data_IF_866177057240
#
_entry.id   IF_866177057240
#
_cell.length_a   1.000
_cell.length_b   1.000
_cell.length_c   1.000
_cell.angle_alpha   90.00
_cell.angle_beta   90.00
_cell.angle_gamma   90.00
#
_symmetry.space_group_name_H-M   'P 1'
#
loop_
_entity.id
_entity.type
_entity.pdbx_description
1 polymer ?
#
# COMPACT_ATOMS: atom_id res chain seq x y z
N UNK A 1 -9.83 7.75 -34.24
CA UNK A 1 -8.58 7.63 -33.77
C UNK A 1 -7.87 7.81 -32.17
N UNK A 2 -7.95 9.00 -33.08
CA UNK A 2 -7.18 10.34 -31.95
C UNK A 2 -7.97 10.26 -30.62
N UNK A 3 -9.65 10.24 -30.44
CA UNK A 3 -9.47 10.54 -28.91
C UNK A 3 -10.41 9.45 -28.43
N UNK A 4 -9.66 8.16 -28.56
CA UNK A 4 -9.77 7.06 -27.48
C UNK A 4 -8.40 6.93 -26.63
N UNK A 5 -7.48 6.64 -27.09
CA UNK A 5 -6.22 7.36 -26.43
C UNK A 5 -6.36 7.91 -24.94
N UNK A 6 -6.62 9.12 -25.48
CA UNK A 6 -7.55 9.94 -23.52
C UNK A 6 -8.35 9.32 -22.72
N UNK A 7 -9.23 8.72 -23.64
CA UNK A 7 -10.52 8.07 -22.91
C UNK A 7 -9.37 6.60 -22.12
N UNK A 8 -9.34 5.99 -22.71
CA UNK A 8 -8.62 5.07 -21.96
C UNK A 8 -7.48 5.19 -21.13
N UNK A 9 -6.77 6.05 -21.25
CA UNK A 9 -5.95 6.60 -20.17
C UNK A 9 -6.77 7.63 -18.88
N UNK A 10 -7.63 8.29 -19.26
CA UNK A 10 -8.51 8.49 -17.92
C UNK A 10 -8.86 7.25 -16.80
N UNK A 11 -9.67 5.89 -18.11
CA UNK A 11 -10.05 5.20 -17.34
C UNK A 11 -9.77 3.98 -16.80
N UNK A 12 -7.95 4.40 -17.49
CA UNK A 12 -7.56 3.05 -16.41
C UNK A 12 -7.39 3.16 -15.14
N UNK A 13 -7.40 3.83 -14.38
CA UNK A 13 -6.95 3.94 -13.07
C UNK A 13 -8.49 3.80 -12.05
N UNK A 14 -9.65 3.65 -12.58
CA UNK A 14 -10.80 3.85 -12.20
C UNK A 14 -11.10 2.05 -12.54
N UNK A 15 -10.68 1.47 -13.68
CA UNK A 15 -10.72 0.04 -14.47
C UNK A 15 -9.99 -0.81 -13.36
N UNK A 16 -8.52 -0.51 -12.90
CA UNK A 16 -7.77 -1.20 -12.65
C UNK A 16 -8.04 -1.14 -11.03
N UNK A 17 -8.61 -0.60 -10.48
CA UNK A 17 -9.55 -0.36 -9.31
C UNK A 17 -10.97 -1.42 -9.06
N UNK A 18 -11.39 -1.63 -10.23
CA UNK A 18 -12.86 -2.13 -10.68
C UNK A 18 -11.97 -3.60 -10.32
N UNK A 19 -11.52 -4.12 -11.93
CA UNK A 19 -10.48 -5.10 -11.74
C UNK A 19 -9.79 -5.67 -10.16
N UNK A 20 -9.31 -4.61 -9.37
CA UNK A 20 -8.66 -5.21 -8.17
C UNK A 20 -9.74 -5.78 -7.13
N UNK A 21 -10.81 -4.84 -7.31
CA UNK A 21 -11.97 -5.55 -6.45
C UNK A 21 -12.80 -6.82 -6.87
N UNK A 22 -12.98 -6.93 -8.41
CA UNK A 22 -13.38 -8.47 -8.58
C UNK A 22 -12.61 -9.49 -8.68
N UNK A 23 -11.03 -9.30 -8.33
CA UNK A 23 -10.06 -9.92 -8.45
C UNK A 23 -10.08 -10.30 -6.92
N UNK A 24 -10.28 -9.59 -5.83
CA UNK A 24 -10.48 -9.43 -4.44
C UNK A 24 -12.01 -10.61 -3.93
N UNK A 25 -12.56 -10.27 -4.59
CA UNK A 25 -13.82 -10.80 -4.09
C UNK A 25 -13.87 -12.12 -4.72
N UNK A 26 -13.50 -12.57 -6.15
CA UNK A 26 -13.37 -13.90 -6.36
C UNK A 26 -12.10 -14.81 -5.85
N UNK A 27 -11.36 -14.42 -5.77
CA UNK A 27 -9.83 -14.76 -5.28
C UNK A 27 -10.02 -15.31 -4.05
N UNK A 28 -10.60 -14.54 -3.09
CA UNK A 28 -10.85 -14.53 -1.35
C UNK A 28 -11.45 -16.10 -1.57
N UNK A 29 -12.42 -16.08 -1.99
CA UNK A 29 -13.86 -17.07 -2.42
C UNK A 29 -12.69 -18.57 -2.91
N UNK A 30 -12.37 -18.46 -3.88
CA UNK A 30 -11.13 -19.57 -4.37
C UNK A 30 -10.36 -20.03 -3.66
N UNK A 31 -9.39 -19.23 -2.52
CA UNK A 31 -8.23 -19.29 -2.29
C UNK A 31 -8.49 -19.10 -0.92
N UNK A 32 -9.41 -19.13 -0.31
CA UNK A 32 -9.01 -17.95 1.45
C UNK A 32 -7.91 -16.96 1.27
N UNK A 33 -7.41 -16.16 0.34
CA UNK A 33 -6.37 -15.61 0.78
C UNK A 33 -7.09 -14.09 1.38
N UNK A 34 -6.88 -13.14 1.96
CA UNK A 34 -7.41 -12.00 2.28
C UNK A 34 -7.79 -10.68 1.32
N UNK A 35 -8.59 -10.75 1.17
CA UNK A 35 -8.58 -9.37 -0.53
C UNK A 35 -7.52 -8.61 -0.99
N UNK A 36 -7.27 -7.96 -0.01
CA UNK A 36 -6.17 -7.06 0.37
C UNK A 36 -5.15 -6.81 -0.73
N UNK A 37 -4.92 -8.55 -0.39
CA UNK A 37 -3.44 -9.87 -1.04
C UNK A 37 -3.61 -9.32 -2.71
N UNK A 38 -5.09 -9.72 -3.06
CA UNK A 38 -5.44 -9.42 -4.53
C UNK A 38 -5.38 -7.86 -4.87
N UNK A 39 -5.94 -7.10 -4.14
CA UNK A 39 -5.49 -5.75 -4.23
C UNK A 39 -3.86 -5.34 -4.56
N UNK A 40 -3.46 -4.77 -3.73
CA UNK A 40 -1.59 -5.54 -4.06
C UNK A 40 -1.31 -6.16 -5.68
N UNK A 41 -1.93 -7.84 -5.91
CA UNK A 41 -1.28 -8.18 -6.82
C UNK A 41 -1.71 -7.68 -7.93
N UNK A 42 -2.94 -7.27 -8.19
CA UNK A 42 -3.42 -6.08 -9.24
C UNK A 42 -2.88 -4.92 -9.91
N UNK A 43 -2.40 -4.46 -8.88
CA UNK A 43 -1.62 -2.88 -9.23
C UNK A 43 -0.18 -3.29 -9.35
N UNK A 44 0.15 -4.51 -8.85
CA UNK A 44 1.49 -4.69 -9.00
C UNK A 44 2.00 -5.36 -10.59
N UNK A 45 0.53 -5.87 -10.99
CA UNK A 45 0.38 -6.55 -12.64
C UNK A 45 0.20 -5.59 -13.25
N UNK A 46 -0.36 -4.88 -13.01
CA UNK A 46 -1.16 -3.56 -14.23
C UNK A 46 0.06 -2.43 -13.63
N UNK A 47 0.84 -2.28 -13.11
CA UNK A 47 2.06 -1.29 -13.00
C UNK A 47 2.99 -1.20 -13.65
N UNK A 48 3.84 0.17 -13.60
CA UNK A 48 5.01 0.35 -14.75
C UNK A 48 5.90 -0.70 -15.01
N UNK A 49 6.30 -1.36 -13.87
CA UNK A 49 7.82 -2.32 -14.05
C UNK A 49 6.80 -3.64 -14.57
N UNK A 50 5.45 -3.62 -14.96
CA UNK A 50 5.44 -5.02 -15.27
C UNK A 50 4.55 -5.18 -16.88
N UNK A 51 3.12 -4.54 -16.44
CA UNK A 51 2.72 -4.81 -18.05
C UNK A 51 2.26 -3.02 -18.49
N UNK A 52 2.88 -2.16 -17.76
CA UNK A 52 2.69 -0.43 -17.66
C UNK A 52 1.65 -0.17 -18.49
N UNK A 53 0.32 -0.70 -18.34
CA UNK A 53 -1.37 -0.53 -18.18
C UNK A 53 -1.55 0.87 -17.51
N UNK A 54 -0.97 0.98 -16.66
CA UNK A 54 -1.06 2.26 -15.58
C UNK A 54 -0.33 3.49 -16.14
N UNK A 55 -1.17 5.14 -16.47
CA UNK A 55 -0.52 5.44 -16.39
C UNK A 55 0.87 6.04 -15.05
N UNK A 56 1.69 6.46 -15.46
CA UNK A 56 2.49 7.20 -14.64
C UNK A 56 1.20 8.02 -13.62
N UNK A 57 1.71 7.86 -12.41
CA UNK A 57 0.72 8.71 -11.80
C UNK A 57 1.86 10.08 -11.22
N UNK A 58 1.16 11.13 -11.74
CA UNK A 58 1.84 12.54 -11.70
C UNK A 58 0.93 12.39 -10.91
N UNK A 59 1.38 13.95 -10.32
CA UNK A 59 1.12 15.14 -9.51
C UNK A 59 -0.57 15.11 -9.14
N UNK A 60 -1.47 14.44 -10.07
CA UNK A 60 -3.11 14.85 -10.42
C UNK A 60 -3.83 14.11 -9.53
N UNK A 61 -5.33 14.14 -9.59
CA UNK A 61 -6.24 13.37 -8.96
C UNK A 61 -5.53 12.00 -8.16
N UNK A 62 -4.96 10.91 -8.65
CA UNK A 62 -5.11 9.57 -8.05
C UNK A 62 -3.94 9.53 -6.88
N UNK A 63 -2.89 10.36 -6.94
CA UNK A 63 -2.02 10.04 -5.78
C UNK A 63 -2.85 11.12 -4.43
N UNK A 64 -3.40 12.17 -5.14
CA UNK A 64 -4.42 12.79 -3.97
C UNK A 64 -5.38 11.71 -3.54
N UNK A 65 -6.19 11.25 -4.38
CA UNK A 65 -7.41 10.14 -3.84
C UNK A 65 -6.77 9.16 -2.86
N UNK A 66 -5.14 8.72 -3.05
CA UNK A 66 -4.50 7.77 -2.49
C UNK A 66 -4.24 8.23 -0.77
N UNK A 67 -3.87 9.43 -1.04
CA UNK A 67 -3.54 10.72 0.47
C UNK A 67 -4.61 10.54 1.34
N UNK A 68 -5.85 10.52 0.56
CA UNK A 68 -7.24 10.98 1.38
C UNK A 68 -7.76 9.90 1.78
N UNK A 69 -7.84 8.73 1.02
CA UNK A 69 -8.16 7.00 1.57
C UNK A 69 -7.31 6.61 2.32
N UNK A 70 -5.75 6.90 2.68
CA UNK A 70 -4.47 6.51 3.75
C UNK A 70 -5.21 7.53 4.95
N UNK A 71 -5.41 8.92 4.77
CA UNK A 71 -5.92 9.36 5.67
C UNK A 71 -7.64 8.99 6.67
N UNK A 72 -8.05 8.56 5.60
CA UNK A 72 -9.16 8.48 6.12
C UNK A 72 -8.62 6.61 6.86
N UNK A 73 -8.06 6.03 6.30
CA UNK A 73 -7.59 4.70 7.16
C UNK A 73 -7.22 4.92 8.49
N UNK A 74 -6.36 5.73 8.71
CA UNK A 74 -5.69 6.40 9.82
C UNK A 74 -6.71 7.19 10.84
N UNK A 75 -7.36 7.90 10.53
CA UNK A 75 -8.63 8.38 10.76
C UNK A 75 -9.70 7.13 11.60
N UNK A 76 -9.96 6.34 11.21
CA UNK A 76 -10.90 5.28 11.27
C UNK A 76 -10.08 4.09 12.54
N UNK A 77 -8.78 4.15 12.10
CA UNK A 77 -7.71 3.24 13.08
C UNK A 77 -8.02 4.44 14.29
N UNK A 78 -7.64 5.85 14.64
CA UNK A 78 -7.34 6.13 15.29
C UNK A 78 -8.53 6.44 16.28
N UNK A 79 -9.88 6.38 15.49
CA UNK A 79 -10.97 6.74 16.40
C UNK A 79 -11.35 5.35 16.79
N UNK A 80 -11.24 3.86 15.90
CA UNK A 80 -11.05 2.26 16.50
C UNK A 80 -10.35 1.94 18.07
N UNK A 81 -9.27 3.26 18.19
CA UNK A 81 -8.01 2.67 19.22
C UNK A 81 -8.64 3.49 20.53
N UNK A 82 -8.64 2.83 21.44
CA UNK A 82 -9.04 2.98 22.88
C UNK A 82 -7.94 3.82 23.64
N UNK A 83 -7.13 5.21 23.62
CA UNK A 83 -6.36 5.78 24.02
C UNK A 83 -6.32 5.42 25.85
N UNK A 84 -7.52 5.11 26.17
CA UNK A 84 -7.53 5.10 27.73
C UNK A 84 -6.64 3.37 28.01
N UNK A 85 -6.86 2.20 27.13
CA UNK A 85 -6.57 1.62 27.28
C UNK A 85 -4.49 1.41 27.46
N UNK A 86 -4.61 2.36 26.24
CA UNK A 86 -3.07 2.87 26.13
C UNK A 86 -1.96 3.57 27.30
N UNK A 87 -3.11 4.24 27.90
CA UNK A 87 -2.61 5.02 29.09
C UNK A 87 -2.56 3.65 30.39
N UNK A 88 -3.38 2.99 30.40
CA UNK A 88 -3.85 2.10 31.49
C UNK A 88 -2.30 1.15 31.54
N UNK A 89 -2.03 0.41 30.30
CA UNK A 89 -1.07 -0.15 29.70
C UNK A 89 0.16 0.03 28.81
N UNK A 90 1.05 0.87 29.21
CA UNK A 90 1.76 1.23 28.68
C UNK A 90 2.78 0.50 27.75
N UNK A 91 2.80 -1.09 28.25
CA UNK A 91 3.50 -1.96 27.82
C UNK A 91 3.18 -2.32 26.30
N UNK A 92 1.70 -2.11 25.33
CA UNK A 92 1.82 -2.22 24.32
C UNK A 92 2.04 -0.96 23.94
N UNK A 93 2.62 0.02 24.12
CA UNK A 93 3.02 1.69 22.92
C UNK A 93 4.64 1.05 23.66
N UNK A 94 5.02 0.90 24.39
CA UNK A 94 6.92 0.33 24.53
C UNK A 94 6.95 -0.93 23.06
N UNK A 95 5.78 -1.98 23.27
CA UNK A 95 6.36 -2.72 22.72
C UNK A 95 6.02 -2.58 21.01
N UNK A 96 4.76 -2.22 20.95
CA UNK A 96 4.88 -1.33 19.96
C UNK A 96 5.93 -0.36 18.91
N UNK A 97 6.74 0.49 19.95
CA UNK A 97 7.93 1.11 19.14
C UNK A 97 8.88 0.13 19.41
N UNK A 98 9.01 -0.73 20.59
CA UNK A 98 10.45 -1.71 20.05
C UNK A 98 10.31 -2.68 18.92
N UNK A 99 8.99 -3.15 18.65
CA UNK A 99 9.09 -4.08 17.32
C UNK A 99 9.05 -3.33 16.18
N UNK A 100 8.42 -2.06 16.02
CA UNK A 100 8.71 -1.07 14.85
C UNK A 100 9.99 -0.76 14.48
N UNK A 101 10.96 -0.75 16.28
CA UNK A 101 12.42 0.07 15.81
C UNK A 101 13.29 -1.67 15.62
N UNK A 102 12.69 -2.50 15.85
CA UNK A 102 13.43 -3.53 15.79
C UNK A 102 13.33 -4.35 14.40
N UNK A 103 12.19 -4.03 13.75
CA UNK A 103 11.64 -4.18 12.02
C UNK A 103 12.65 -3.91 11.53
N UNK A 104 12.88 -1.87 11.70
CA UNK A 104 12.94 -1.14 10.74
C UNK A 104 14.64 -1.84 11.03
N UNK A 105 15.59 -1.67 11.87
CA UNK A 105 16.53 -2.47 12.18
C UNK A 105 17.01 -3.87 11.28
N UNK A 106 16.49 -4.73 11.41
CA UNK A 106 16.20 -5.75 10.53
C UNK A 106 16.42 -5.78 9.03
N UNK A 107 15.47 -4.86 8.91
CA UNK A 107 15.17 -4.58 7.38
C UNK A 107 16.12 -3.76 6.50
N UNK A 108 16.66 -3.06 7.09
CA UNK A 108 18.06 -2.28 7.05
C UNK A 108 19.24 -3.04 7.06
N UNK A 109 19.35 -4.23 7.74
CA UNK A 109 20.64 -4.84 7.73
C UNK A 109 20.41 -5.65 6.84
N UNK A 110 19.25 -6.34 6.57
CA UNK A 110 19.32 -7.32 5.55
C UNK A 110 19.37 -6.53 3.73
N UNK A 111 18.55 -5.22 3.72
CA UNK A 111 18.59 -4.45 2.80
C UNK A 111 20.28 -4.63 2.17
N UNK A 112 20.97 -3.82 3.22
CA UNK A 112 22.29 -3.84 3.17
C UNK A 112 23.36 -4.78 2.99
N UNK A 113 23.40 -6.03 3.09
CA UNK A 113 23.47 -7.54 3.60
C UNK A 113 23.47 -8.62 1.88
N UNK A 114 22.34 -7.45 1.36
CA UNK A 114 21.90 -7.72 -0.44
C UNK A 114 22.64 -6.59 -0.73
N UNK A 115 23.46 -5.86 -0.71
CA UNK A 115 24.32 -4.86 -1.57
C UNK A 115 23.41 -3.57 -1.77
N UNK A 116 22.41 -3.02 -1.69
CA UNK A 116 21.16 -1.95 -1.85
C UNK A 116 22.19 -0.57 -1.44
N UNK A 117 21.94 0.07 -1.99
CA UNK A 117 22.05 1.53 -1.65
C UNK A 117 21.84 2.10 0.20
N UNK A 118 22.66 2.73 0.58
CA UNK A 118 22.09 3.02 1.91
C UNK A 118 20.64 3.91 2.42
N UNK A 119 20.82 4.84 0.67
CA UNK A 119 20.07 5.61 0.73
C UNK A 119 18.10 4.84 0.43
N UNK A 120 18.34 3.53 -0.07
CA UNK A 120 16.84 2.59 -0.83
C UNK A 120 17.32 2.18 0.61
N UNK A 121 17.94 1.46 1.21
CA UNK A 121 17.93 0.68 2.43
C UNK A 121 17.28 1.43 3.77
N UNK A 122 17.68 2.48 3.88
CA UNK A 122 16.74 2.89 4.78
C UNK A 122 15.39 3.51 4.21
N UNK A 123 14.61 3.87 2.86
CA UNK A 123 13.19 4.03 2.52
C UNK A 123 13.33 2.52 2.47
N UNK A 124 12.79 1.59 2.37
CA UNK A 124 12.48 0.42 2.20
C UNK A 124 12.32 0.06 3.63
N UNK A 125 13.25 -0.03 4.80
CA UNK A 125 13.33 0.20 6.12
C UNK A 125 12.10 0.91 6.63
N UNK A 126 11.97 1.75 6.38
CA UNK A 126 10.69 2.83 6.70
C UNK A 126 9.17 2.63 6.26
N UNK A 127 9.00 1.92 5.17
CA UNK A 127 7.68 1.92 4.66
C UNK A 127 7.26 0.44 5.17
#
# INVERSE_FOLDING_TARGET
>A
MTELLPILNTLAWPVAIAIAWIAGEFGQRYTNLPRISFYGLVGFVLGAPQLGVLPVPDAGAIPMLADVAFGLILFELGYRINLRWLRNNPWIGLSGLVESGATFIAVYFIAVAFGTPELTSLMLASL
#
